data_IF_786900248098
#
_entry.id   IF_786900248098
#
_cell.length_a   1.000
_cell.length_b   1.000
_cell.length_c   1.000
_cell.angle_alpha   90.00
_cell.angle_beta   90.00
_cell.angle_gamma   90.00
#
_symmetry.space_group_name_H-M   'P 1'
#
loop_
_entity.id
_entity.type
_entity.pdbx_description
1 polymer ?
#
# COMPACT_ATOMS: atom_id res chain seq x y z
N UNK A 1 -22.97 20.55 15.98
CA UNK A 1 -21.30 19.92 15.76
C UNK A 1 -20.89 19.48 14.70
N UNK A 2 -20.06 19.83 14.01
CA UNK A 2 -19.86 18.97 12.14
C UNK A 2 -19.47 17.51 12.69
N UNK A 3 -20.45 17.42 11.82
CA UNK A 3 -20.34 15.37 11.48
C UNK A 3 -18.67 15.39 11.51
N UNK A 4 -18.12 14.38 12.25
CA UNK A 4 -16.47 13.83 11.57
C UNK A 4 -16.62 13.18 10.52
N UNK A 5 -15.96 13.35 9.04
CA UNK A 5 -15.69 12.87 8.20
C UNK A 5 -14.52 12.11 8.14
N UNK A 6 -14.21 10.91 7.94
CA UNK A 6 -13.13 10.36 7.94
C UNK A 6 -12.23 10.71 6.58
N UNK A 7 -11.12 10.99 6.70
CA UNK A 7 -9.93 11.58 5.69
C UNK A 7 -10.03 10.80 4.58
N UNK A 8 -10.10 9.89 4.40
CA UNK A 8 -9.96 8.82 3.29
C UNK A 8 -11.16 9.45 2.38
N UNK A 9 -12.75 9.99 2.87
CA UNK A 9 -13.83 10.04 2.03
C UNK A 9 -13.66 11.69 2.16
N UNK A 10 -12.93 12.75 3.06
CA UNK A 10 -12.90 14.16 2.75
C UNK A 10 -11.98 14.56 1.78
N UNK A 11 -10.99 13.99 1.80
CA UNK A 11 -9.90 13.95 0.67
C UNK A 11 -10.06 13.27 -0.65
N UNK A 12 -11.32 12.50 -0.78
CA UNK A 12 -10.99 11.51 -2.40
C UNK A 12 -11.52 12.68 -3.43
N UNK A 13 -10.01 12.58 -4.08
CA UNK A 13 -9.85 13.17 -5.55
C UNK A 13 -11.28 13.35 -6.18
N UNK A 14 -11.41 14.71 -6.73
CA UNK A 14 -12.65 15.10 -7.27
C UNK A 14 -12.27 15.25 -9.13
N UNK A 15 -11.03 15.46 -9.25
CA UNK A 15 -10.36 15.79 -10.38
C UNK A 15 -9.03 14.82 -10.81
N UNK A 16 -9.07 14.67 -11.78
CA UNK A 16 -7.44 13.67 -12.01
C UNK A 16 -6.29 14.45 -11.65
N UNK A 17 -6.43 15.43 -11.71
CA UNK A 17 -4.94 15.81 -11.05
C UNK A 17 -4.83 16.01 -9.90
N UNK A 18 -5.70 16.24 -8.98
CA UNK A 18 -5.63 15.46 -7.18
C UNK A 18 -5.56 13.72 -7.27
N UNK A 19 -4.99 13.21 -8.37
CA UNK A 19 -4.66 11.56 -8.13
C UNK A 19 -3.49 11.31 -7.82
N UNK A 20 -3.10 11.45 -6.77
CA UNK A 20 -1.40 11.32 -6.82
C UNK A 20 -1.15 9.65 -7.03
N UNK A 21 0.24 9.45 -7.57
CA UNK A 21 0.85 8.81 -8.11
C UNK A 21 0.81 7.67 -9.48
N UNK A 22 -0.33 8.12 -9.80
CA UNK A 22 -1.15 7.47 -11.05
C UNK A 22 -1.66 8.60 -12.37
N UNK A 23 -0.31 9.41 -12.72
CA UNK A 23 -0.17 10.71 -13.79
C UNK A 23 -0.52 10.03 -14.67
N UNK A 24 0.19 8.77 -15.84
CA UNK A 24 0.55 7.89 -16.79
C UNK A 24 -1.02 7.78 -16.81
N UNK A 25 -1.97 7.20 -16.25
CA UNK A 25 -3.22 6.64 -16.35
C UNK A 25 -4.12 7.79 -16.27
N UNK A 26 -4.03 8.86 -15.75
CA UNK A 26 -4.95 9.95 -15.42
C UNK A 26 -4.82 10.87 -16.48
N UNK A 27 -3.12 11.32 -17.39
CA UNK A 27 -2.83 11.46 -18.45
C UNK A 27 -3.80 10.94 -19.79
N UNK A 28 -3.76 9.32 -20.07
CA UNK A 28 -3.82 8.79 -20.68
C UNK A 28 -5.71 8.63 -21.08
N UNK A 29 -6.26 9.00 -20.08
CA UNK A 29 -7.85 9.03 -19.73
C UNK A 29 -7.85 10.32 -20.46
N UNK A 30 -7.30 11.58 -20.23
CA UNK A 30 -7.90 12.60 -20.34
C UNK A 30 -7.15 12.73 -21.91
N UNK A 31 -6.34 12.29 -22.35
CA UNK A 31 -6.00 12.15 -23.99
C UNK A 31 -6.64 11.35 -24.85
N UNK A 32 -7.50 10.50 -24.26
CA UNK A 32 -8.98 9.67 -24.43
C UNK A 32 -9.99 9.93 -24.58
N UNK A 33 -10.42 11.30 -23.93
CA UNK A 33 -11.51 11.80 -23.92
C UNK A 33 -11.19 13.56 -24.75
N UNK A 34 -10.40 13.65 -24.77
CA UNK A 34 -9.89 14.94 -25.51
C UNK A 34 -9.73 14.66 -27.00
N UNK A 35 -9.34 13.81 -27.04
CA UNK A 35 -9.66 12.69 -28.43
C UNK A 35 -10.86 12.02 -29.10
N UNK A 36 -11.56 12.14 -28.15
CA UNK A 36 -12.85 11.73 -28.32
C UNK A 36 -12.88 9.75 -29.18
N UNK A 37 -11.19 9.21 -28.25
CA UNK A 37 -11.06 8.08 -28.55
C UNK A 37 -11.27 7.04 -27.44
N UNK A 38 -12.06 7.25 -26.47
CA UNK A 38 -12.28 6.82 -25.43
C UNK A 38 -13.08 5.23 -25.37
N UNK A 39 -12.64 4.03 -24.94
CA UNK A 39 -12.63 2.59 -25.17
C UNK A 39 -14.51 2.70 -24.25
N UNK A 40 -15.35 2.11 -24.88
CA UNK A 40 -16.62 1.60 -24.17
C UNK A 40 -16.53 0.47 -22.76
N UNK A 41 -15.53 -0.37 -22.98
CA UNK A 41 -15.52 -0.66 -22.05
C UNK A 41 -13.84 -0.99 -21.63
N UNK A 42 -13.66 -0.71 -20.34
CA UNK A 42 -12.71 -0.30 -19.34
C UNK A 42 -11.92 -1.14 -18.34
N UNK A 43 -11.09 -1.44 -18.08
CA UNK A 43 -10.67 -2.95 -17.32
C UNK A 43 -9.57 -2.15 -16.26
N UNK A 44 -9.79 -1.41 -14.87
CA UNK A 44 -8.98 -0.66 -13.82
C UNK A 44 -7.86 -2.22 -12.99
N UNK A 45 -6.55 -2.43 -13.20
CA UNK A 45 -6.23 -3.44 -12.64
C UNK A 45 -5.31 -2.60 -11.47
N UNK A 46 -5.12 -3.42 -10.27
CA UNK A 46 -3.76 -3.18 -9.34
C UNK A 46 -4.20 -2.78 -8.05
N UNK A 47 -3.69 -2.64 -7.03
CA UNK A 47 -3.99 -3.22 -5.40
C UNK A 47 -5.29 -2.07 -5.42
N UNK A 48 -5.54 -2.81 -3.81
CA UNK A 48 -6.73 -1.98 -3.22
C UNK A 48 -6.05 -0.49 -2.71
N UNK A 49 -6.81 0.51 -2.63
CA UNK A 49 -6.72 1.52 -2.06
C UNK A 49 -5.84 2.77 -3.05
N UNK A 50 -5.39 2.42 -4.11
CA UNK A 50 -4.82 2.99 -5.23
C UNK A 50 -5.58 4.20 -5.80
N UNK A 51 -7.03 4.11 -5.89
CA UNK A 51 -7.59 5.15 -6.89
C UNK A 51 -8.46 4.73 -7.62
N UNK A 52 -8.68 3.42 -8.07
CA UNK A 52 -9.04 2.58 -9.31
C UNK A 52 -10.72 3.27 -9.71
N UNK A 53 -11.47 2.51 -8.11
CA UNK A 53 -13.39 3.36 -8.32
C UNK A 53 -12.94 4.73 -8.24
N UNK A 54 -12.09 5.66 -7.61
CA UNK A 54 -12.08 7.04 -7.69
C UNK A 54 -11.58 7.53 -9.05
N UNK A 55 -10.84 7.42 -9.67
CA UNK A 55 -10.85 6.95 -11.30
C UNK A 55 -11.80 7.20 -12.05
N UNK A 56 -12.67 6.25 -11.79
CA UNK A 56 -13.93 5.73 -12.47
C UNK A 56 -14.77 6.88 -12.42
N UNK A 57 -15.34 7.14 -11.15
CA UNK A 57 -16.01 8.07 -10.95
C UNK A 57 -15.97 9.53 -11.26
N UNK A 58 -14.63 10.07 -11.29
CA UNK A 58 -13.98 10.84 -12.19
C UNK A 58 -14.08 11.17 -13.21
N UNK A 59 -13.63 10.31 -14.41
CA UNK A 59 -13.85 9.70 -15.50
C UNK A 59 -15.30 9.99 -16.08
N UNK A 60 -16.21 9.37 -15.48
CA UNK A 60 -17.69 9.31 -15.31
C UNK A 60 -18.34 10.55 -15.63
N UNK A 61 -17.90 11.45 -14.44
CA UNK A 61 -18.12 12.72 -14.33
C UNK A 61 -18.05 13.38 -15.61
N UNK A 62 -16.46 13.35 -15.95
CA UNK A 62 -16.02 13.96 -17.12
C UNK A 62 -16.37 14.10 -18.73
N UNK A 63 -16.74 12.89 -18.85
CA UNK A 63 -17.25 12.46 -19.85
C UNK A 63 -18.25 12.82 -20.33
N UNK A 64 -19.76 13.05 -19.18
CA UNK A 64 -21.23 13.82 -19.02
C UNK A 64 -21.01 15.09 -18.56
N UNK A 65 -19.81 15.66 -18.65
CA UNK A 65 -19.54 17.07 -18.11
C UNK A 65 -19.57 18.13 -19.37
N UNK A 66 -19.35 17.52 -20.28
CA UNK A 66 -19.44 17.85 -21.75
C UNK A 66 -20.37 18.62 -22.51
N UNK A 67 -20.24 20.07 -22.74
CA UNK A 67 -21.61 20.37 -22.97
C UNK A 67 -22.52 20.96 -22.18
N UNK A 68 -22.70 21.09 -20.54
CA UNK A 68 -22.92 21.43 -20.07
C UNK A 68 -22.35 22.61 -19.21
N UNK A 69 -23.14 23.94 -18.84
CA UNK A 69 -22.40 25.18 -18.38
C UNK A 69 -22.39 25.05 -16.98
N UNK A 70 -22.69 24.31 -16.17
CA UNK A 70 -22.91 24.00 -14.41
C UNK A 70 -21.74 23.05 -14.18
N UNK A 71 -20.76 23.41 -13.76
CA UNK A 71 -20.06 22.31 -13.21
C UNK A 71 -20.19 21.96 -12.04
N UNK A 72 -21.52 21.81 -11.46
CA UNK A 72 -22.04 21.40 -10.54
C UNK A 72 -23.50 20.40 -10.70
N UNK A 73 -23.44 19.99 -11.72
CA UNK A 73 -24.62 19.34 -12.16
C UNK A 73 -24.37 17.98 -11.64
N UNK A 74 -24.92 17.57 -10.87
CA UNK A 74 -25.01 15.95 -10.39
C UNK A 74 -25.64 15.02 -11.19
N UNK A 75 -24.76 14.48 -12.29
CA UNK A 75 -24.74 13.17 -12.94
C UNK A 75 -24.57 11.79 -11.71
N UNK A 76 -25.67 11.94 -10.78
CA UNK A 76 -25.87 10.63 -10.52
C UNK A 76 -26.74 9.36 -10.89
N UNK A 77 -27.63 9.94 -11.84
CA UNK A 77 -28.66 9.29 -12.18
C UNK A 77 -27.94 7.93 -13.72
N UNK A 78 -26.40 9.12 -14.15
CA UNK A 78 -25.82 8.42 -15.18
C UNK A 78 -24.79 7.61 -14.54
N UNK A 79 -24.72 7.57 -13.43
CA UNK A 79 -23.45 6.83 -12.67
C UNK A 79 -24.13 5.22 -12.08
N UNK A 80 -23.97 3.81 -12.72
CA UNK A 80 -24.07 3.14 -11.53
C UNK A 80 -23.24 2.54 -11.25
N UNK A 81 -23.13 2.40 -9.75
CA UNK A 81 -22.18 1.19 -8.88
C UNK A 81 -22.73 0.06 -8.78
N UNK A 82 -21.89 -1.29 -8.92
CA UNK A 82 -22.01 -2.23 -8.38
C UNK A 82 -20.58 -3.18 -7.64
N UNK A 83 -21.01 -3.12 -6.71
CA UNK A 83 -19.99 -4.03 -6.11
C UNK A 83 -19.63 -5.54 -6.01
N UNK A 84 -19.22 -6.24 -6.82
CA UNK A 84 -19.30 -7.64 -7.60
C UNK A 84 -19.18 -8.62 -6.30
N UNK A 85 -18.66 -8.25 -4.78
CA UNK A 85 -18.11 -8.95 -3.97
C UNK A 85 -19.88 -9.17 -2.78
N UNK A 86 -20.87 -7.65 -3.42
CA UNK A 86 -21.86 -8.04 -2.80
C UNK A 86 -22.98 -8.98 -3.76
N UNK A 87 -22.57 -8.16 -5.40
CA UNK A 87 -23.93 -8.66 -6.57
C UNK A 87 -23.04 -9.10 -7.16
N UNK A 88 -22.92 -10.56 -7.01
CA UNK A 88 -21.98 -12.12 -7.87
C UNK A 88 -23.17 -12.54 -8.54
N UNK A 89 -24.78 -12.54 -8.45
CA UNK A 89 -25.21 -13.49 -9.37
C UNK A 89 -25.56 -13.03 -11.03
N UNK A 90 -25.74 -14.39 -11.41
CA UNK A 90 -25.80 -13.89 -13.02
C UNK A 90 -27.45 -13.12 -13.08
N UNK A 91 -28.24 -13.10 -11.74
CA UNK A 91 -29.43 -12.08 -11.71
C UNK A 91 -29.16 -10.78 -11.73
N UNK A 92 -28.33 -10.54 -11.00
CA UNK A 92 -27.83 -9.03 -10.63
C UNK A 92 -27.29 -8.70 -12.11
N UNK A 93 -26.28 -9.18 -13.00
CA UNK A 93 -25.88 -8.87 -13.63
C UNK A 93 -27.36 -9.02 -15.14
N UNK A 94 -27.70 -9.62 -15.25
CA UNK A 94 -29.32 -9.66 -16.19
C UNK A 94 -30.10 -8.30 -15.78
N UNK A 95 -30.23 -7.70 -14.97
CA UNK A 95 -30.81 -6.60 -13.88
C UNK A 95 -29.69 -5.44 -14.72
N UNK A 96 -28.79 -6.01 -14.45
CA UNK A 96 -27.67 -4.65 -15.07
C UNK A 96 -28.10 -4.72 -16.50
N UNK A 97 -27.96 -5.61 -17.16
CA UNK A 97 -27.50 -5.34 -18.78
C UNK A 97 -29.35 -5.02 -19.20
N UNK A 98 -30.10 -5.56 -18.70
CA UNK A 98 -31.77 -4.76 -19.36
C UNK A 98 -31.29 -3.21 -18.96
N UNK A 99 -31.02 -2.75 -17.86
CA UNK A 99 -30.84 -1.18 -17.62
C UNK A 99 -29.96 -0.60 -18.33
N UNK A 100 -28.92 -1.50 -19.09
CA UNK A 100 -28.01 -0.69 -20.25
C UNK A 100 -28.67 -0.64 -21.20
N UNK A 101 -29.83 -1.01 -21.68
CA UNK A 101 -30.65 -0.63 -22.96
C UNK A 101 -31.05 0.23 -22.86
N UNK A 102 -31.49 1.05 -21.78
CA UNK A 102 -32.38 2.53 -21.76
C UNK A 102 -31.39 3.48 -22.17
N UNK A 103 -31.93 3.90 -22.41
CA UNK A 103 -30.28 5.51 -22.90
C UNK A 103 -30.64 6.15 -22.11
N UNK A 104 -29.59 7.15 -21.51
CA UNK A 104 -29.51 8.18 -20.51
C UNK A 104 -30.75 9.38 -20.62
N UNK A 105 -31.37 9.77 -19.64
CA UNK A 105 -32.30 10.79 -19.80
C UNK A 105 -31.26 12.23 -19.92
N UNK A 106 -30.13 12.29 -19.39
CA UNK A 106 -29.55 13.49 -19.05
C UNK A 106 -28.10 13.50 -19.34
N UNK A 107 -27.15 13.91 -19.65
CA UNK A 107 -25.72 13.86 -20.54
C UNK A 107 -25.76 12.85 -21.32
N UNK A 108 -24.32 12.70 -22.08
CA UNK A 108 -24.53 11.64 -22.79
C UNK A 108 -24.39 10.37 -23.11
N UNK A 109 -23.89 10.02 -21.50
CA UNK A 109 -23.49 8.71 -21.53
C UNK A 109 -24.05 7.74 -19.94
N UNK A 110 -24.38 6.22 -20.00
CA UNK A 110 -24.44 5.76 -18.75
C UNK A 110 -22.81 5.05 -18.41
N UNK A 111 -22.57 5.08 -17.28
CA UNK A 111 -21.60 4.91 -16.85
C UNK A 111 -21.49 3.46 -15.77
N UNK A 112 -21.24 2.28 -16.21
CA UNK A 112 -21.54 1.04 -15.14
C UNK A 112 -19.90 1.48 -14.77
N UNK A 113 -20.17 0.70 -13.10
CA UNK A 113 -18.56 0.89 -12.28
C UNK A 113 -18.81 -0.56 -12.10
N UNK A 114 -18.40 -1.28 -11.90
CA UNK A 114 -18.53 -2.55 -11.47
C UNK A 114 -16.98 -2.74 -10.92
N UNK A 115 -17.65 -2.70 -9.40
CA UNK A 115 -16.04 -2.80 -8.79
C UNK A 115 -15.40 -4.49 -8.40
N UNK A 116 -14.58 -5.23 -7.73
CA UNK A 116 -13.76 -6.47 -7.93
C UNK A 116 -14.66 -7.26 -8.32
N UNK A 117 -14.94 -6.71 -9.72
CA UNK A 117 -15.09 -7.71 -11.17
C UNK A 117 -15.08 -8.94 -11.15
N UNK A 118 -13.95 -9.69 -10.51
CA UNK A 118 -13.07 -10.74 -10.15
C UNK A 118 -13.96 -12.20 -9.17
N UNK A 119 -14.89 -11.20 -8.76
CA UNK A 119 -15.89 -11.98 -7.78
C UNK A 119 -16.93 -12.63 -8.35
N UNK A 120 -17.22 -12.03 -9.61
CA UNK A 120 -18.75 -12.01 -10.00
C UNK A 120 -18.55 -13.82 -10.50
N UNK A 121 -19.59 -14.85 -10.47
CA UNK A 121 -19.81 -16.13 -10.69
C UNK A 121 -19.58 -16.24 -12.45
N UNK A 122 -18.90 -17.70 -12.52
CA UNK A 122 -18.69 -17.83 -14.19
C UNK A 122 -19.73 -17.40 -14.95
N UNK A 123 -20.94 -17.48 -14.66
CA UNK A 123 -21.99 -17.97 -15.09
C UNK A 123 -22.70 -16.16 -15.40
N UNK A 124 -22.12 -15.30 -14.24
CA UNK A 124 -22.61 -14.17 -14.45
C UNK A 124 -21.43 -13.17 -15.39
N UNK A 125 -20.32 -13.76 -15.88
CA UNK A 125 -19.17 -13.61 -16.45
C UNK A 125 -19.59 -13.69 -18.03
N UNK A 126 -20.06 -14.86 -18.63
CA UNK A 126 -20.44 -15.29 -19.61
C UNK A 126 -22.26 -14.28 -20.09
N UNK A 127 -22.85 -14.11 -18.93
CA UNK A 127 -23.90 -13.33 -19.23
C UNK A 127 -23.66 -11.62 -19.94
N UNK A 128 -22.61 -11.12 -19.12
CA UNK A 128 -21.85 -10.21 -19.42
C UNK A 128 -21.40 -10.00 -21.26
N UNK A 129 -20.50 -10.96 -21.10
CA UNK A 129 -19.33 -11.10 -22.65
C UNK A 129 -20.19 -10.57 -23.44
N UNK A 130 -21.62 -10.89 -23.70
CA UNK A 130 -22.67 -10.17 -25.18
C UNK A 130 -22.72 -8.99 -25.44
N UNK A 131 -23.04 -8.46 -24.02
CA UNK A 131 -22.97 -6.70 -23.72
C UNK A 131 -21.56 -5.94 -23.77
N UNK A 132 -20.37 -6.85 -23.31
CA UNK A 132 -19.14 -5.96 -23.54
C UNK A 132 -18.64 -6.38 -25.43
N UNK A 133 -18.91 -7.41 -25.88
CA UNK A 133 -18.84 -7.28 -27.65
C UNK A 133 -19.39 -6.52 -28.19
N UNK A 134 -20.69 -5.92 -28.06
CA UNK A 134 -21.51 -5.16 -28.88
C UNK A 134 -22.77 -4.58 -27.37
N UNK A 135 -21.53 -3.75 -26.78
CA UNK A 135 -22.11 -2.49 -25.96
C UNK A 135 -23.00 -1.33 -27.04
N UNK A 136 -23.96 -0.53 -25.97
CA UNK A 136 -24.59 0.19 -26.89
C UNK A 136 -24.19 1.75 -26.68
N UNK A 137 -24.37 2.54 -27.93
CA UNK A 137 -23.35 3.43 -28.08
C UNK A 137 -22.86 4.60 -27.16
N UNK A 138 -24.56 4.47 -25.83
CA UNK A 138 -24.65 5.53 -24.56
C UNK A 138 -24.17 4.66 -23.30
N UNK A 139 -23.69 3.63 -24.14
CA UNK A 139 -22.88 2.77 -22.74
C UNK A 139 -21.40 2.67 -22.11
N UNK A 140 -21.05 2.87 -21.20
CA UNK A 140 -19.63 2.69 -20.77
C UNK A 140 -19.61 1.69 -19.59
N UNK A 141 -18.33 1.10 -20.01
CA UNK A 141 -18.53 -0.06 -19.05
C UNK A 141 -16.81 0.28 -18.09
N UNK A 142 -16.86 0.33 -16.69
CA UNK A 142 -15.69 0.80 -16.22
C UNK A 142 -15.36 -0.65 -15.10
N UNK A 143 -14.79 -1.82 -15.40
CA UNK A 143 -14.65 -2.98 -14.44
C UNK A 143 -13.35 -2.82 -13.64
N UNK A 144 -13.50 -2.52 -12.00
CA UNK A 144 -12.14 -2.77 -11.75
C UNK A 144 -11.54 -3.99 -10.97
N UNK A 145 -10.72 -4.17 -10.52
CA UNK A 145 -9.96 -5.50 -10.13
C UNK A 145 -9.07 -5.44 -9.58
N UNK A 146 -8.57 -5.77 -7.96
CA UNK A 146 -7.37 -6.01 -7.34
C UNK A 146 -6.74 -7.52 -7.74
N UNK A 147 -7.18 -8.10 -8.75
CA UNK A 147 -6.69 -9.86 -9.07
C UNK A 147 -6.80 -10.35 -10.66
N UNK A 148 -6.20 -9.07 -11.19
CA UNK A 148 -5.86 -9.28 -12.88
C UNK A 148 -6.06 -10.86 -13.28
N UNK A 149 -4.99 -11.61 -12.66
CA UNK A 149 -4.93 -12.73 -13.29
C UNK A 149 -6.40 -13.90 -13.01
N UNK A 150 -7.22 -13.50 -12.02
CA UNK A 150 -8.93 -14.06 -12.13
C UNK A 150 -9.54 -13.71 -13.24
N UNK A 151 -8.99 -12.40 -13.97
CA UNK A 151 -10.04 -11.98 -15.09
C UNK A 151 -9.83 -13.02 -16.13
N UNK A 152 -10.82 -13.38 -16.85
CA UNK A 152 -10.96 -14.58 -18.13
C UNK A 152 -10.50 -13.83 -19.03
N UNK A 153 -9.57 -14.39 -20.14
CA UNK A 153 -9.17 -13.96 -21.43
C UNK A 153 -9.82 -13.12 -22.80
N UNK A 154 -11.21 -13.96 -22.25
CA UNK A 154 -11.81 -13.26 -23.20
C UNK A 154 -12.43 -11.90 -22.64
N UNK A 155 -12.56 -11.34 -21.29
CA UNK A 155 -13.09 -9.82 -21.09
C UNK A 155 -11.88 -9.10 -20.93
N UNK A 156 -10.75 -9.78 -20.77
CA UNK A 156 -9.04 -9.00 -20.68
C UNK A 156 -9.15 -8.56 -22.38
N UNK A 157 -9.29 -9.88 -23.21
CA UNK A 157 -9.41 -8.77 -24.79
C UNK A 157 -10.75 -7.87 -25.35
N UNK A 158 -10.96 -7.89 -24.71
CA UNK A 158 -12.66 -6.58 -25.00
C UNK A 158 -12.34 -5.27 -24.55
N UNK A 159 -11.66 -5.57 -23.36
CA UNK A 159 -11.45 -4.04 -22.26
C UNK A 159 -9.98 -3.58 -22.66
N UNK A 160 -9.89 -1.98 -22.53
CA UNK A 160 -8.98 -1.23 -22.53
C UNK A 160 -8.26 -1.59 -21.10
N UNK A 161 -6.59 -2.18 -20.96
CA UNK A 161 -6.51 -1.81 -19.78
C UNK A 161 -5.96 -0.96 -18.83
N UNK A 162 -5.78 -0.53 -17.86
CA UNK A 162 -5.13 0.26 -17.06
C UNK A 162 -4.69 -0.03 -16.16
N UNK A 163 -3.20 -0.27 -15.59
CA UNK A 163 -2.69 -0.80 -14.75
C UNK A 163 -2.01 -0.01 -13.77
N UNK A 164 -2.76 0.23 -12.50
CA UNK A 164 -2.51 1.34 -11.16
C UNK A 164 -1.73 0.77 -9.96
N UNK A 165 -0.65 1.68 -10.13
CA UNK A 165 0.34 1.18 -9.33
C UNK A 165 0.24 1.36 -8.31
N UNK A 166 1.22 0.92 -7.26
CA UNK A 166 1.33 0.94 -5.40
C UNK A 166 1.71 3.02 -5.57
N UNK A 167 1.05 3.65 -4.99
CA UNK A 167 2.24 4.94 -4.62
C UNK A 167 2.80 4.92 -3.99
N UNK A 168 3.98 5.54 -4.83
CA UNK A 168 5.23 5.60 -3.65
C UNK A 168 5.22 6.28 -2.09
N UNK A 169 6.15 5.85 -1.25
CA UNK A 169 6.40 6.54 -0.03
C UNK A 169 6.38 7.56 0.16
N UNK A 170 6.77 8.07 -0.91
CA UNK A 170 7.42 10.36 -1.05
C UNK A 170 6.07 10.53 -1.32
N UNK A 171 5.41 10.26 -2.57
CA UNK A 171 4.20 10.85 -2.90
C UNK A 171 3.00 11.04 -1.73
N UNK A 172 2.97 9.57 -0.95
CA UNK A 172 1.82 9.30 -0.15
C UNK A 172 2.37 10.30 1.36
N UNK A 173 3.57 10.80 1.83
CA UNK A 173 3.85 11.80 2.57
C UNK A 173 3.31 12.88 2.21
N UNK A 174 4.37 13.19 0.65
CA UNK A 174 3.65 14.75 0.71
C UNK A 174 2.09 14.74 0.62
N UNK A 175 1.45 13.52 -0.13
CA UNK A 175 -0.06 14.39 0.34
C UNK A 175 -0.60 14.31 1.67
N UNK A 176 -0.04 13.39 2.55
CA UNK A 176 -0.55 13.55 4.29
C UNK A 176 0.27 15.00 4.74
N UNK A 177 1.19 15.47 4.33
CA UNK A 177 1.19 16.41 4.42
C UNK A 177 0.36 17.81 4.43
N UNK A 178 -0.32 17.29 2.80
CA UNK A 178 -1.28 18.32 2.51
C UNK A 178 -2.51 18.52 3.16
N UNK A 179 -2.83 17.14 3.35
CA UNK A 179 -3.98 16.78 4.67
C UNK A 179 -3.91 17.40 6.22
N UNK A 180 -2.89 17.20 6.37
CA UNK A 180 -2.14 17.36 7.94
C UNK A 180 -2.45 19.37 7.66
N UNK A 181 -1.27 19.56 6.83
CA UNK A 181 -1.86 21.21 7.07
C UNK A 181 -3.00 22.21 6.69
N UNK A 182 -3.77 21.64 5.78
CA UNK A 182 -5.24 21.87 5.77
C UNK A 182 -6.16 21.60 6.75
N UNK A 183 -6.33 20.53 7.65
CA UNK A 183 -6.20 19.99 9.06
C UNK A 183 -5.53 21.59 10.14
N UNK A 184 -4.71 21.84 9.63
CA UNK A 184 -4.12 22.71 10.46
C UNK A 184 -3.48 21.70 11.45
N UNK A 185 -3.08 20.23 11.81
CA UNK A 185 -2.52 19.74 12.15
C UNK A 185 -0.60 19.80 11.41
N UNK A 186 -0.05 20.17 13.10
CA UNK A 186 1.85 20.18 13.18
C UNK A 186 2.20 18.33 12.79
N UNK A 187 3.23 18.55 12.13
CA UNK A 187 3.95 17.19 11.81
C UNK A 187 5.39 17.21 11.54
N UNK A 188 6.43 15.96 12.10
CA UNK A 188 7.61 15.75 11.85
C UNK A 188 7.47 15.00 10.54
N UNK A 189 8.06 15.35 10.00
CA UNK A 189 8.41 14.35 8.27
C UNK A 189 8.60 12.97 9.01
N UNK A 190 9.19 12.53 9.55
CA UNK A 190 9.31 11.38 9.99
C UNK A 190 7.87 10.01 10.25
N UNK A 191 7.20 11.37 11.08
CA UNK A 191 6.17 10.66 11.44
C UNK A 191 5.29 10.34 10.04
N UNK A 192 5.28 11.24 9.07
CA UNK A 192 4.32 11.35 7.82
C UNK A 192 4.53 9.97 6.82
N UNK A 193 6.36 9.79 7.32
CA UNK A 193 7.14 8.86 6.31
C UNK A 193 6.42 7.38 7.04
N UNK A 194 6.35 6.93 8.09
CA UNK A 194 6.33 5.88 8.87
C UNK A 194 4.64 5.69 8.60
N UNK A 195 3.97 6.37 8.40
CA UNK A 195 2.23 6.14 8.36
C UNK A 195 2.22 5.74 6.82
N UNK A 196 3.20 6.07 6.01
CA UNK A 196 3.35 6.05 4.49
C UNK A 196 3.80 4.59 3.79
N UNK A 197 5.00 4.69 4.99
CA UNK A 197 5.06 3.08 4.48
C UNK A 197 4.22 2.09 4.93
N UNK A 198 3.63 2.34 6.27
CA UNK A 198 2.67 1.18 6.73
C UNK A 198 1.71 0.99 6.09
N UNK A 199 1.14 1.91 4.87
CA UNK A 199 0.02 2.04 4.24
C UNK A 199 0.39 0.98 3.16
N UNK A 200 2.09 0.64 2.51
CA UNK A 200 2.29 -0.38 1.41
C UNK A 200 1.24 0.21 0.10
N UNK A 201 1.46 1.69 0.05
CA UNK A 201 1.24 1.83 -1.17
C UNK A 201 -0.63 2.49 -1.95
N UNK A 202 -1.13 2.13 -0.41
CA UNK A 202 -2.30 1.92 -0.58
C UNK A 202 -2.68 3.41 0.02
N UNK A 203 -3.47 4.77 -1.00
CA UNK A 203 -3.68 5.93 -0.10
C UNK A 203 -4.66 5.86 0.86
N UNK A 204 -5.95 5.04 0.39
CA UNK A 204 -6.99 5.10 1.63
C UNK A 204 -6.76 4.55 2.85
N UNK A 205 -5.59 3.88 2.78
CA UNK A 205 -5.00 3.53 4.02
C UNK A 205 -4.03 4.25 4.65
N UNK A 206 -3.33 4.87 4.00
CA UNK A 206 -2.26 6.10 5.14
C UNK A 206 -3.58 7.06 5.39
N UNK A 207 -4.62 7.57 4.57
CA UNK A 207 -5.62 8.70 5.53
C UNK A 207 -6.51 7.74 6.49
N UNK A 208 -6.80 6.34 6.80
CA UNK A 208 -7.21 5.78 7.54
C UNK A 208 -6.22 5.53 8.42
N UNK A 209 -5.26 5.53 8.05
CA UNK A 209 -3.85 5.68 9.47
C UNK A 209 -3.56 6.72 9.69
N UNK A 210 -3.98 7.42 9.36
CA UNK A 210 -3.46 8.96 9.27
C UNK A 210 -4.44 9.37 10.30
N UNK A 211 -5.61 9.45 10.15
CA UNK A 211 -7.14 9.67 10.98
C UNK A 211 -6.85 8.76 12.90
N UNK A 212 -6.82 7.32 12.54
CA UNK A 212 -6.20 6.58 13.47
C UNK A 212 -5.25 7.69 14.46
N UNK A 213 -4.62 8.04 14.09
CA UNK A 213 -2.87 8.31 14.62
C UNK A 213 -3.30 9.67 15.38
N UNK A 214 -3.86 11.00 14.63
CA UNK A 214 -4.21 12.11 14.98
C UNK A 214 -5.60 12.04 16.13
N UNK A 215 -6.10 10.99 16.21
CA UNK A 215 -7.53 10.77 17.01
C UNK A 215 -6.65 10.04 18.49
N UNK A 216 -5.25 10.09 18.52
CA UNK A 216 -4.51 9.79 19.17
C UNK A 216 -3.76 10.52 19.78
N UNK A 217 -2.70 11.97 18.95
CA UNK A 217 -2.10 12.45 19.53
C UNK A 217 -2.35 14.01 19.42
N UNK A 218 -3.47 14.42 18.89
CA UNK A 218 -4.66 15.45 18.89
C UNK A 218 -4.22 16.35 17.43
N UNK A 219 -2.95 17.52 18.04
CA UNK A 219 -3.04 18.40 16.75
C UNK A 219 -1.17 18.26 16.46
N UNK A 220 -0.09 17.63 17.34
CA UNK A 220 0.61 17.53 16.81
C UNK A 220 1.40 15.98 16.88
N UNK A 221 1.77 15.77 15.49
CA UNK A 221 2.04 14.27 15.08
C UNK A 221 3.42 13.68 15.06
N UNK A 222 3.64 13.35 15.95
CA UNK A 222 5.02 13.53 16.43
C UNK A 222 5.54 11.62 16.23
N UNK A 223 6.85 11.76 15.72
CA UNK A 223 7.69 10.58 15.18
C UNK A 223 7.21 9.40 16.43
N UNK A 224 7.31 9.81 17.53
CA UNK A 224 6.87 8.60 18.90
C UNK A 224 5.31 8.15 18.66
N UNK A 225 4.86 9.25 18.89
CA UNK A 225 3.44 9.58 19.02
C UNK A 225 2.82 8.18 17.97
N UNK A 226 3.39 8.13 16.39
CA UNK A 226 3.11 7.07 15.52
C UNK A 226 3.57 5.97 15.78
N UNK A 227 4.86 5.84 16.11
CA UNK A 227 5.27 4.41 16.18
C UNK A 227 4.65 3.06 17.67
N UNK A 228 4.53 4.22 18.61
CA UNK A 228 3.64 4.04 19.95
C UNK A 228 2.08 3.46 19.23
N UNK A 229 1.24 4.32 18.48
CA UNK A 229 -0.27 4.04 17.78
C UNK A 229 0.35 2.78 17.21
N UNK A 230 1.09 2.67 16.05
CA UNK A 230 1.20 2.01 14.88
C UNK A 230 1.72 0.49 15.47
N UNK A 231 2.28 0.35 16.68
CA UNK A 231 2.49 -0.64 17.43
C UNK A 231 3.92 -0.80 16.28
N UNK A 232 4.51 -0.09 15.68
CA UNK A 232 5.73 -0.28 14.77
C UNK A 232 6.87 0.19 15.76
N UNK A 233 8.11 -0.95 15.71
CA UNK A 233 9.44 -0.66 16.34
C UNK A 233 10.40 0.43 15.81
N UNK A 234 10.41 1.32 16.64
CA UNK A 234 11.55 2.39 15.88
C UNK A 234 12.74 1.91 15.64
N UNK A 235 13.07 2.33 14.19
CA UNK A 235 14.82 1.79 13.75
C UNK A 235 15.80 1.61 14.91
N UNK A 236 16.00 2.97 16.01
CA UNK A 236 16.83 3.13 16.83
C UNK A 236 17.08 1.54 17.78
N UNK A 237 15.96 0.89 17.65
CA UNK A 237 15.74 -0.38 18.55
C UNK A 237 16.98 -1.16 17.81
N UNK A 238 16.61 -1.68 16.55
CA UNK A 238 17.07 -2.27 15.37
C UNK A 238 18.72 -1.83 15.42
N UNK A 239 19.23 -0.98 15.31
CA UNK A 239 20.56 -0.17 15.52
C UNK A 239 20.95 -0.53 16.66
N UNK A 240 20.23 -0.47 17.98
CA UNK A 240 20.88 -1.05 18.95
C UNK A 240 21.34 -2.25 19.34
N UNK A 241 20.05 -3.42 18.48
CA UNK A 241 20.33 -4.19 18.88
C UNK A 241 20.95 -5.62 17.86
N UNK A 242 21.65 -4.22 16.78
CA UNK A 242 22.43 -5.09 15.50
C UNK A 242 23.95 -4.46 16.04
N UNK A 243 24.32 -3.82 17.24
CA UNK A 243 25.39 -3.08 17.73
C UNK A 243 25.94 -4.47 18.32
N UNK A 244 24.68 -5.04 19.58
CA UNK A 244 24.77 -6.00 20.30
C UNK A 244 25.16 -7.50 19.78
N UNK A 245 24.48 -7.10 18.85
CA UNK A 245 24.93 -8.51 18.14
C UNK A 245 26.39 -8.42 17.18
N UNK A 246 26.72 -7.14 16.81
CA UNK A 246 27.88 -6.90 16.46
C UNK A 246 28.81 -7.61 17.75
N UNK A 247 29.00 -7.12 18.93
CA UNK A 247 30.06 -6.89 19.81
C UNK A 247 29.46 -8.18 20.37
N UNK A 248 28.63 -9.16 19.67
CA UNK A 248 28.54 -10.46 20.61
C UNK A 248 28.04 -10.16 22.24
N UNK A 249 27.14 -9.41 22.65
CA UNK A 249 26.47 -9.53 23.76
C UNK A 249 25.51 -10.25 23.95
N UNK A 250 25.34 -11.11 23.94
CA UNK A 250 24.28 -12.16 24.02
C UNK A 250 23.35 -11.60 25.12
N UNK A 251 23.56 -11.75 26.57
CA UNK A 251 23.06 -11.34 27.85
C UNK A 251 21.99 -10.41 27.94
N UNK A 252 22.58 -8.67 27.03
CA UNK A 252 22.17 -7.73 26.83
C UNK A 252 21.32 -7.48 25.86
N UNK A 253 21.63 -8.44 24.60
CA UNK A 253 20.70 -8.45 23.23
C UNK A 253 19.59 -9.52 23.87
N UNK A 254 19.08 -10.48 24.84
CA UNK A 254 18.26 -11.38 25.68
C UNK A 254 17.24 -10.01 25.96
N UNK A 255 17.77 -9.60 26.85
CA UNK A 255 17.18 -8.29 28.28
C UNK A 255 16.63 -7.47 27.20
N UNK A 256 17.17 -6.88 25.75
CA UNK A 256 16.61 -6.04 25.26
C UNK A 256 15.40 -6.20 24.13
N UNK A 257 15.35 -7.69 24.14
CA UNK A 257 14.39 -8.37 23.64
C UNK A 257 13.06 -8.77 24.55
N UNK A 258 13.49 -8.68 25.65
CA UNK A 258 12.73 -9.15 26.37
C UNK A 258 11.97 -7.71 26.70
N UNK A 259 12.20 -6.65 26.31
CA UNK A 259 11.96 -4.96 26.95
C UNK A 259 11.27 -5.08 25.73
N UNK A 260 11.51 -5.13 24.63
CA UNK A 260 10.61 -5.12 23.36
C UNK A 260 9.35 -5.94 23.72
N UNK A 261 9.47 -7.29 24.42
CA UNK A 261 8.25 -7.74 24.10
C UNK A 261 7.32 -6.80 25.53
N UNK A 262 8.28 -6.59 26.49
CA UNK A 262 6.96 -6.10 27.63
C UNK A 262 6.12 -4.48 27.24
N UNK A 263 7.26 -4.15 26.01
CA UNK A 263 6.37 -3.04 25.50
C UNK A 263 5.12 -3.31 25.05
N UNK A 264 4.67 -4.25 24.94
CA UNK A 264 4.07 -5.45 23.79
C UNK A 264 4.10 -5.18 22.38
N UNK A 265 5.52 -5.28 21.77
CA UNK A 265 5.46 -5.67 20.26
C UNK A 265 5.90 -6.90 20.26
N UNK A 266 5.01 -7.13 18.93
CA UNK A 266 4.76 -8.74 18.45
C UNK A 266 6.49 -9.40 18.37
N UNK A 267 6.96 -10.28 18.88
CA UNK A 267 8.09 -11.10 18.10
C UNK A 267 8.19 -11.22 16.52
N UNK A 268 7.47 -11.38 16.28
CA UNK A 268 6.96 -11.94 14.83
C UNK A 268 7.54 -10.89 14.11
N UNK A 269 6.50 -9.35 14.13
CA UNK A 269 7.20 -8.16 13.50
C UNK A 269 8.59 -7.67 13.70
N UNK A 270 9.30 -7.85 14.94
CA UNK A 270 10.30 -7.87 15.27
C UNK A 270 12.03 -8.32 14.78
N UNK A 271 11.27 -9.70 14.25
CA UNK A 271 12.39 -10.45 13.31
C UNK A 271 12.26 -9.82 11.83
N UNK A 272 10.85 -9.54 11.63
CA UNK A 272 11.02 -9.08 10.13
C UNK A 272 11.23 -7.86 9.50
N UNK A 273 11.35 -7.19 10.80
CA UNK A 273 11.91 -5.55 10.86
C UNK A 273 13.36 -5.67 10.99
N UNK A 274 13.59 -6.51 11.86
CA UNK A 274 15.83 -6.86 12.09
C UNK A 274 15.83 -7.32 10.54
N UNK A 275 15.69 -7.96 9.53
CA UNK A 275 15.58 -8.38 8.38
C UNK A 275 15.88 -7.69 7.62
N UNK A 276 14.51 -6.50 7.55
CA UNK A 276 14.55 -5.68 6.78
C UNK A 276 15.68 -4.44 6.91
N UNK A 277 16.06 -4.40 8.39
CA UNK A 277 17.21 -3.43 9.00
C UNK A 277 18.48 -3.74 8.42
N UNK A 278 18.55 -5.37 8.51
CA UNK A 278 19.83 -6.09 7.92
C UNK A 278 20.25 -5.71 6.34
N UNK A 279 18.79 -6.03 5.36
CA UNK A 279 18.85 -5.86 3.99
C UNK A 279 19.05 -3.90 3.81
N UNK A 280 18.52 -3.14 5.03
CA UNK A 280 18.63 -1.80 4.64
C UNK A 280 19.94 -1.31 5.28
N UNK A 281 20.70 -1.60 5.80
CA UNK A 281 22.20 -1.49 5.98
C UNK A 281 22.86 -2.59 4.75
N UNK A 282 22.92 -3.54 4.50
CA UNK A 282 23.48 -4.02 3.02
C UNK A 282 23.42 -2.85 2.01
N UNK A 283 22.04 -2.39 1.33
CA UNK A 283 21.79 -1.11 0.50
C UNK A 283 22.86 0.17 1.09
N UNK A 284 22.78 0.48 2.21
CA UNK A 284 22.98 1.39 2.30
C UNK A 284 25.00 1.60 2.24
N UNK A 285 25.77 0.35 1.94
CA UNK A 285 27.42 0.35 1.36
C UNK A 285 27.25 0.75 0.37
N UNK A 286 26.30 0.97 -0.84
CA UNK A 286 26.96 1.51 -2.07
C UNK A 286 26.39 2.81 -2.10
N UNK A 287 26.62 3.70 -2.57
CA UNK A 287 25.87 4.77 -2.90
C UNK A 287 25.02 4.68 -4.16
N UNK A 288 25.45 3.66 -5.20
CA UNK A 288 24.38 3.31 -5.99
C UNK A 288 22.99 2.87 -5.76
N UNK A 289 22.87 2.27 -4.50
CA UNK A 289 21.90 1.76 -4.09
C UNK A 289 21.28 2.32 -3.14
N UNK A 290 21.40 3.58 -2.53
CA UNK A 290 21.22 4.67 -1.30
C UNK A 290 19.39 4.57 -1.64
N UNK A 291 19.45 5.06 -3.19
CA UNK A 291 17.68 4.86 -3.86
C UNK A 291 17.03 4.06 -3.00
N UNK A 292 17.22 3.45 -3.01
CA UNK A 292 16.43 1.80 -2.41
C UNK A 292 16.49 2.36 -1.01
N UNK A 293 16.94 3.06 -0.47
CA UNK A 293 16.56 3.05 0.95
C UNK A 293 15.60 3.63 0.81
N UNK A 294 14.22 3.33 1.99
CA UNK A 294 13.17 4.25 2.05
C UNK A 294 13.17 4.39 3.61
N UNK A 295 13.90 5.30 3.75
CA UNK A 295 13.99 6.04 4.93
C UNK A 295 14.73 7.60 5.06
N UNK A 296 13.76 8.01 5.98
CA UNK A 296 14.01 9.64 6.51
C UNK A 296 15.97 9.91 6.06
N UNK A 297 16.02 11.13 6.00
CA UNK A 297 17.91 11.99 6.52
C UNK A 297 18.23 11.19 7.53
N UNK A 298 17.82 11.02 8.52
CA UNK A 298 18.30 11.41 9.97
C UNK A 298 18.50 9.88 10.33
N UNK A 299 17.59 8.85 9.11
CA UNK A 299 17.73 7.38 9.81
C UNK A 299 19.05 7.43 8.37
N UNK A 300 18.86 7.71 7.56
CA UNK A 300 19.76 7.14 6.57
C UNK A 300 21.33 7.72 7.07
N UNK A 301 21.49 8.19 7.51
CA UNK A 301 23.05 8.49 8.43
C UNK A 301 22.94 7.56 9.17
N UNK A 302 22.36 7.55 9.92
CA UNK A 302 22.63 6.16 11.44
C UNK A 302 22.73 4.66 10.17
N UNK A 303 22.22 4.33 9.05
CA UNK A 303 22.14 3.14 8.88
C UNK A 303 23.71 3.09 7.86
N UNK A 304 24.17 4.21 7.51
CA UNK A 304 25.51 4.59 6.80
C UNK A 304 26.56 4.31 7.85
N UNK A 305 26.22 5.10 8.94
CA UNK A 305 27.51 4.64 10.02
C UNK A 305 27.40 3.08 10.08
N UNK A 306 26.48 2.61 10.61
CA UNK A 306 26.31 1.08 11.04
C UNK A 306 26.80 0.12 10.09
N UNK A 307 26.84 1.00 8.89
CA UNK A 307 26.89 -0.39 7.68
C UNK A 307 28.55 -0.50 7.20
N UNK A 308 28.80 0.46 8.01
CA UNK A 308 30.72 0.59 7.89
C UNK A 308 31.20 -0.35 8.85
N UNK A 309 30.37 -0.71 10.18
CA UNK A 309 30.76 -1.41 10.93
C UNK A 309 30.71 -3.11 10.83
N UNK A 310 29.82 -3.21 9.54
CA UNK A 310 29.44 -4.94 9.18
C UNK A 310 30.28 -4.65 7.87
N UNK A 311 30.48 -6.34 7.72
CA UNK A 311 30.91 -6.82 6.65
C UNK A 311 29.67 -7.14 5.58
N UNK A 312 29.86 -7.51 4.16
CA UNK A 312 28.15 -8.04 3.40
C UNK A 312 28.20 -9.46 3.67
N UNK A 313 29.08 -10.23 4.06
CA UNK A 313 28.75 -11.42 4.12
C UNK A 313 28.17 -11.69 5.83
N UNK A 314 28.19 -11.26 6.86
CA UNK A 314 27.67 -10.93 7.87
C UNK A 314 26.02 -10.50 7.41
N UNK A 315 26.33 -9.25 6.60
CA UNK A 315 24.56 -9.29 6.60
C UNK A 315 24.02 -9.94 5.55
N UNK A 316 24.84 -10.88 4.67
CA UNK A 316 23.85 -11.65 4.14
C UNK A 316 23.53 -12.82 5.09
N UNK A 317 24.21 -13.21 5.87
CA UNK A 317 23.90 -14.50 6.66
C UNK A 317 22.93 -14.01 7.31
N UNK A 318 22.95 -12.99 8.53
CA UNK A 318 21.97 -12.19 8.88
C UNK A 318 20.81 -12.10 8.65
N UNK A 319 20.71 -11.55 7.47
CA UNK A 319 19.80 -11.74 6.81
C UNK A 319 18.99 -13.40 6.43
N UNK A 320 19.50 -14.09 6.16
CA UNK A 320 19.18 -15.35 6.03
C UNK A 320 18.72 -16.17 7.54
N UNK A 321 19.23 -15.91 8.32
CA UNK A 321 18.86 -16.80 9.67
C UNK A 321 17.38 -15.44 10.02
N UNK A 322 17.64 -14.44 9.89
CA UNK A 322 16.27 -13.69 10.41
C UNK A 322 14.99 -14.46 9.46
N UNK A 323 15.11 -14.47 8.28
CA UNK A 323 14.33 -15.03 7.13
C UNK A 323 13.63 -16.06 7.92
N UNK A 324 14.79 -17.10 8.15
CA UNK A 324 14.55 -18.75 8.59
C UNK A 324 13.91 -18.68 9.93
N UNK A 325 14.19 -17.49 10.42
CA UNK A 325 13.35 -17.40 11.48
C UNK A 325 11.81 -17.22 11.46
N UNK A 326 11.87 -16.21 10.49
CA UNK A 326 10.47 -15.79 10.27
C UNK A 326 9.34 -16.21 9.06
N UNK A 327 9.98 -17.57 8.33
CA UNK A 327 9.38 -18.67 7.80
C UNK A 327 8.73 -19.42 8.95
N UNK A 328 9.44 -19.59 10.41
CA UNK A 328 9.56 -20.56 11.02
C UNK A 328 8.32 -20.23 12.20
N UNK A 329 8.02 -19.20 12.56
CA UNK A 329 7.39 -18.30 13.43
C UNK A 329 6.67 -18.91 13.80
N UNK A 330 5.40 -18.82 12.96
CA UNK A 330 3.65 -19.14 12.90
C UNK A 330 3.64 -20.98 13.07
N UNK A 331 4.42 -21.48 12.59
CA UNK A 331 4.44 -23.40 13.37
C UNK A 331 5.46 -23.53 14.20
N UNK A 332 6.46 -22.50 14.91
CA UNK A 332 6.73 -22.95 16.40
C UNK A 332 5.71 -23.24 17.61
N UNK A 333 5.86 -24.12 18.83
CA UNK A 333 4.89 -23.95 19.17
C UNK A 333 5.57 -23.52 20.41
N UNK A 334 7.02 -23.18 20.39
CA UNK A 334 7.87 -21.82 21.20
C UNK A 334 8.28 -21.07 20.83
N UNK A 335 7.61 -19.47 20.57
CA UNK A 335 7.94 -18.69 19.35
C UNK A 335 8.85 -17.70 19.91
N UNK A 336 9.30 -17.37 21.51
CA UNK A 336 10.09 -16.37 22.16
C UNK A 336 11.14 -17.28 22.05
N UNK A 337 11.17 -18.66 22.52
CA UNK A 337 12.33 -19.54 22.30
C UNK A 337 13.13 -19.40 20.68
N UNK A 338 12.28 -19.80 19.94
CA UNK A 338 12.62 -19.31 18.23
C UNK A 338 13.36 -18.33 17.92
N UNK A 339 12.77 -16.93 18.58
CA UNK A 339 13.56 -15.34 18.23
C UNK A 339 14.81 -15.65 18.88
N UNK A 340 14.65 -16.04 20.33
CA UNK A 340 16.08 -16.17 21.09
C UNK A 340 17.27 -16.67 20.56
N UNK A 341 17.01 -17.82 20.24
CA UNK A 341 17.72 -19.03 19.77
C UNK A 341 18.65 -18.13 18.36
N UNK A 342 17.57 -17.14 17.44
CA UNK A 342 17.85 -16.55 15.85
C UNK A 342 18.49 -15.45 16.45
N UNK A 343 18.41 -15.04 17.96
CA UNK A 343 19.58 -14.19 18.24
C UNK A 343 20.50 -14.23 18.65
N UNK A 344 20.54 -15.19 19.08
CA UNK A 344 22.15 -15.85 19.72
C UNK A 344 23.01 -16.36 18.48
N UNK A 345 22.45 -17.01 17.71
CA UNK A 345 22.72 -17.67 16.28
C UNK A 345 23.40 -15.99 15.49
N UNK A 346 22.56 -15.04 15.67
CA UNK A 346 22.90 -14.16 15.20
C UNK A 346 24.44 -13.17 15.34
N UNK A 347 24.03 -13.13 16.56
CA UNK A 347 25.47 -12.51 17.65
C UNK A 347 26.48 -13.79 17.66
N UNK A 348 26.27 -14.46 16.79
CA UNK A 348 27.80 -15.87 16.84
C UNK A 348 28.38 -15.73 15.42
N UNK A 349 27.78 -15.14 14.48
CA UNK A 349 28.31 -14.92 13.25
C UNK A 349 29.62 -14.31 13.09
N UNK A 350 29.73 -13.35 14.02
CA UNK A 350 31.35 -12.97 13.65
C UNK A 350 32.36 -13.47 14.77
N UNK A 351 32.01 -14.41 15.61
CA UNK A 351 32.81 -15.17 16.43
C UNK A 351 32.97 -16.56 15.64
N UNK A 352 33.81 -16.33 14.95
CA UNK A 352 34.57 -17.10 14.71
C UNK A 352 35.34 -17.70 15.58
N UNK A 353 35.07 -18.56 16.67
CA UNK A 353 35.73 -19.13 17.86
C UNK A 353 37.18 -19.52 17.31
N UNK A 354 38.35 -18.02 17.56
CA UNK A 354 40.13 -18.57 17.73
C UNK A 354 39.92 -19.91 18.35
N UNK A 355 39.45 -20.71 17.68
CA UNK A 355 40.22 -22.27 18.49
C UNK A 355 41.59 -21.62 19.46
N UNK A 356 41.31 -21.43 20.43
CA UNK A 356 42.25 -21.73 21.51
C UNK A 356 43.01 -22.42 21.10
N UNK A 357 44.28 -22.67 20.59
CA UNK A 357 45.20 -23.72 20.65
C UNK A 357 45.03 -24.07 22.06
N UNK A 358 44.85 -25.07 22.45
CA UNK A 358 45.11 -25.29 23.97
C UNK A 358 46.74 -25.93 23.51
N UNK A 359 47.78 -24.81 23.86
CA UNK A 359 49.35 -25.17 23.72
C UNK A 359 49.46 -25.85 25.14
N UNK A 360 49.87 -27.34 25.01
CA UNK A 360 50.13 -28.16 25.64
C UNK A 360 50.86 -27.83 26.64
N UNK A 361 50.62 -28.33 27.90
CA UNK A 361 51.62 -27.86 29.48
C UNK A 361 51.62 -29.60 29.46
#
# INVERSE_FOLDING_TARGET
MEQFIVSARKYRPQTFKDVVGQQAITNTLLNAIDNNHLAQALLFTGPRGVGKTTCARILARKINQEGYDDPYEDFAFNVFELDAASNNSVDDIRSLIDQVRIPPQTGKYKVYIIDEVHMLSQAAFNAFLKTLEEPPRHAIFILATTEKHKIIPTILSRCQIFDFKRITVKDAKEHLGEVARSQGISFEDDALHIIAQKADGAMRDALSIFDRVVSYCGTNLTRQAVTENLNVLDYEYYIKVTDLIIENRIPDLLLTYNEILAKGFDGHHFVAGLASHFRDLLVSKNPATLALLEAGEVAQNLYREQSQKTSQDFLLKAIDLANDCDLKYKTSQNQRLLVELCLMQLASITFDGEKKKLTNL
#
